data_IF_485516628093
#
_entry.id   IF_485516628093
#
_cell.length_a   1.000
_cell.length_b   1.000
_cell.length_c   1.000
_cell.angle_alpha   90.00
_cell.angle_beta   90.00
_cell.angle_gamma   90.00
#
_symmetry.space_group_name_H-M   'P 1'
#
loop_
_entity.id
_entity.type
_entity.pdbx_description
1 polymer ?
#
# COMPACT_ATOMS: atom_id res chain seq x y z
N UNK A 1 -31.32 12.19 -9.80
CA UNK A 1 -29.98 12.11 -10.59
C UNK A 1 -30.03 11.94 -11.97
N UNK A 2 -29.66 13.08 -12.80
CA UNK A 2 -29.16 12.87 -13.90
C UNK A 2 -28.03 11.75 -13.97
N UNK A 3 -27.92 10.84 -14.96
CA UNK A 3 -27.20 10.10 -15.39
C UNK A 3 -26.44 10.30 -16.65
N UNK A 4 -25.45 11.37 -17.06
CA UNK A 4 -25.47 11.77 -18.64
C UNK A 4 -24.12 11.20 -18.42
N UNK A 5 -23.49 11.22 -16.98
CA UNK A 5 -22.02 10.53 -17.45
C UNK A 5 -21.45 9.10 -17.12
N UNK A 6 -22.76 8.42 -17.17
CA UNK A 6 -22.49 6.59 -16.89
C UNK A 6 -21.83 6.48 -17.92
N UNK A 7 -20.95 5.26 -17.84
CA UNK A 7 -19.93 4.20 -18.03
C UNK A 7 -20.47 3.72 -19.55
N UNK A 8 -21.54 3.75 -19.48
CA UNK A 8 -22.53 2.42 -20.26
C UNK A 8 -23.26 3.58 -20.83
N UNK A 9 -23.52 3.52 -21.89
CA UNK A 9 -24.60 4.21 -23.09
C UNK A 9 -25.31 3.49 -23.53
N UNK A 10 -24.91 2.73 -24.05
CA UNK A 10 -25.73 1.52 -24.67
C UNK A 10 -26.24 -0.12 -24.45
N UNK A 11 -27.16 -0.72 -24.52
CA UNK A 11 -26.65 -2.44 -24.41
C UNK A 11 -25.55 -3.00 -24.70
N UNK A 12 -25.02 -2.57 -25.83
CA UNK A 12 -23.96 -3.42 -26.25
C UNK A 12 -22.69 -2.97 -25.31
N UNK A 13 -22.56 -1.92 -25.08
CA UNK A 13 -21.29 -1.61 -24.06
C UNK A 13 -21.15 -2.03 -23.14
N UNK A 14 -22.58 -2.64 -22.63
CA UNK A 14 -22.76 -3.29 -21.06
C UNK A 14 -22.41 -4.72 -21.05
N UNK A 15 -22.83 -5.20 -22.94
CA UNK A 15 -22.67 -6.60 -22.76
C UNK A 15 -21.05 -6.98 -22.87
N UNK A 16 -20.34 -5.69 -23.61
CA UNK A 16 -19.08 -5.73 -24.04
C UNK A 16 -18.16 -6.56 -22.42
N UNK A 17 -18.51 -5.31 -21.58
CA UNK A 17 -18.04 -4.98 -20.36
C UNK A 17 -18.25 -6.34 -19.62
N UNK A 18 -19.49 -7.05 -19.52
CA UNK A 18 -19.91 -8.48 -19.21
C UNK A 18 -19.33 -9.73 -19.58
N UNK A 19 -18.99 -9.91 -20.58
CA UNK A 19 -17.74 -10.49 -21.61
C UNK A 19 -16.57 -10.36 -20.79
N UNK A 20 -15.95 -9.41 -20.95
CA UNK A 20 -14.35 -9.06 -20.15
C UNK A 20 -14.46 -9.26 -18.46
N UNK A 21 -15.56 -9.09 -17.79
CA UNK A 21 -15.95 -9.57 -16.62
C UNK A 21 -15.93 -11.18 -16.47
N UNK A 22 -16.32 -11.63 -17.54
CA UNK A 22 -16.86 -13.20 -17.51
C UNK A 22 -15.15 -14.22 -17.78
N UNK A 23 -14.18 -13.56 -18.57
CA UNK A 23 -13.02 -13.61 -19.00
C UNK A 23 -12.19 -13.69 -17.88
N UNK A 24 -12.32 -12.14 -16.75
CA UNK A 24 -11.75 -12.34 -15.79
C UNK A 24 -12.10 -13.34 -14.53
N UNK A 25 -13.02 -13.71 -14.46
CA UNK A 25 -13.89 -14.81 -13.61
C UNK A 25 -13.13 -15.97 -13.52
N UNK A 26 -13.15 -16.33 -15.07
CA UNK A 26 -12.01 -17.79 -15.70
C UNK A 26 -10.91 -17.42 -15.27
N UNK A 27 -10.11 -16.24 -15.52
CA UNK A 27 -8.46 -16.32 -15.47
C UNK A 27 -8.50 -16.59 -13.81
N UNK A 28 -9.54 -16.26 -12.94
CA UNK A 28 -9.35 -16.33 -11.25
C UNK A 28 -9.28 -18.12 -11.22
N UNK A 29 -10.58 -18.05 -11.57
CA UNK A 29 -10.35 -19.88 -11.43
C UNK A 29 -9.32 -20.26 -11.89
N UNK A 30 -8.70 -20.17 -13.19
CA UNK A 30 -7.50 -20.46 -13.69
C UNK A 30 -6.42 -20.44 -12.78
N UNK A 31 -6.13 -19.63 -12.13
CA UNK A 31 -5.23 -18.92 -10.73
C UNK A 31 -5.69 -19.60 -9.93
N UNK A 32 -6.85 -20.41 -8.98
CA UNK A 32 -6.92 -20.92 -8.36
C UNK A 32 -6.83 -22.17 -8.16
N UNK A 33 -6.90 -22.77 -9.40
CA UNK A 33 -6.59 -23.82 -9.72
C UNK A 33 -5.03 -24.31 -9.78
N UNK A 34 -4.40 -23.08 -9.81
CA UNK A 34 -2.39 -23.06 -10.09
C UNK A 34 -2.25 -24.16 -11.09
N UNK A 35 -3.09 -24.53 -12.07
CA UNK A 35 -2.07 -25.01 -13.41
C UNK A 35 -1.19 -23.90 -14.17
N UNK A 36 -0.25 -23.98 -14.24
CA UNK A 36 0.40 -22.89 -14.86
C UNK A 36 -0.03 -23.13 -16.76
N UNK A 37 -0.07 -24.54 -17.09
CA UNK A 37 -0.65 -24.48 -18.54
C UNK A 37 -1.44 -23.97 -19.09
N UNK A 38 -2.75 -24.31 -18.56
CA UNK A 38 -3.52 -23.61 -18.42
C UNK A 38 -4.03 -22.04 -18.64
N UNK A 39 -3.23 -21.21 -17.58
CA UNK A 39 -2.95 -19.84 -17.92
C UNK A 39 -1.82 -19.45 -18.83
N UNK A 40 -1.20 -20.32 -18.73
CA UNK A 40 -0.26 -20.34 -20.29
C UNK A 40 -0.77 -19.96 -21.41
N UNK A 41 -1.61 -21.18 -22.01
CA UNK A 41 -3.06 -21.16 -23.11
C UNK A 41 -3.98 -19.89 -22.86
N UNK A 42 -4.26 -19.56 -21.80
CA UNK A 42 -5.20 -18.45 -21.44
C UNK A 42 -4.44 -17.11 -22.51
N UNK A 43 -2.85 -16.90 -21.59
CA UNK A 43 -2.39 -15.64 -22.00
C UNK A 43 -2.81 -15.87 -23.75
N UNK A 44 -1.68 -17.15 -24.23
CA UNK A 44 -1.80 -17.32 -25.88
C UNK A 44 -3.04 -16.92 -26.61
N UNK A 45 -3.93 -17.45 -26.31
CA UNK A 45 -5.19 -17.08 -26.63
C UNK A 45 -5.69 -16.00 -26.92
N UNK A 46 -5.61 -15.01 -25.62
CA UNK A 46 -5.99 -13.68 -25.76
C UNK A 46 -4.81 -12.52 -25.74
N UNK A 47 -3.58 -12.59 -25.68
CA UNK A 47 -2.68 -11.64 -25.01
C UNK A 47 -2.85 -10.56 -26.80
N UNK A 48 -2.60 -10.83 -28.26
CA UNK A 48 -2.96 -10.42 -29.11
C UNK A 48 -3.96 -9.53 -29.61
N UNK A 49 -5.12 -10.35 -29.29
CA UNK A 49 -6.66 -9.53 -29.60
C UNK A 49 -6.38 -8.56 -28.58
N UNK A 50 -6.43 -8.63 -27.39
CA UNK A 50 -6.98 -7.96 -26.74
C UNK A 50 -5.50 -6.48 -26.54
N UNK A 51 -4.65 -6.71 -26.88
CA UNK A 51 -4.11 -5.58 -27.23
C UNK A 51 -4.21 -4.72 -28.38
N UNK A 52 -4.72 -5.76 -29.42
CA UNK A 52 -4.87 -4.43 -30.57
C UNK A 52 -6.63 -3.85 -30.17
N UNK A 53 -7.40 -4.54 -29.34
CA UNK A 53 -8.40 -4.41 -28.97
C UNK A 53 -8.38 -2.62 -28.03
N UNK A 54 -7.37 -2.86 -27.25
CA UNK A 54 -6.96 -1.94 -26.50
C UNK A 54 -6.95 -0.57 -26.82
N UNK A 55 -5.74 -0.87 -27.97
CA UNK A 55 -5.26 0.07 -28.81
C UNK A 55 -5.79 0.72 -30.04
N UNK A 56 -7.23 0.53 -30.25
CA UNK A 56 -8.01 0.55 -31.07
C UNK A 56 -8.99 1.19 -30.67
N UNK A 57 -9.25 1.60 -29.21
CA UNK A 57 -10.23 2.03 -28.33
C UNK A 57 -10.34 3.43 -27.80
N UNK A 58 -10.50 4.52 -28.84
CA UNK A 58 -10.94 5.97 -28.26
C UNK A 58 -11.82 6.36 -27.18
N UNK A 59 -12.79 5.84 -27.47
CA UNK A 59 -13.94 5.90 -26.70
C UNK A 59 -13.88 6.13 -25.38
N UNK A 60 -12.78 5.06 -24.76
CA UNK A 60 -13.14 4.57 -23.17
C UNK A 60 -11.96 5.15 -22.56
N UNK A 61 -10.95 6.26 -23.15
CA UNK A 61 -9.54 7.16 -23.25
C UNK A 61 -10.51 8.27 -23.04
N UNK A 62 -11.17 8.59 -23.06
CA UNK A 62 -11.90 10.09 -22.94
C UNK A 62 -12.73 9.89 -21.66
N UNK A 63 -13.38 8.74 -20.97
CA UNK A 63 -13.62 8.34 -19.90
C UNK A 63 -12.80 8.77 -18.40
N UNK A 64 -13.47 9.94 -17.12
CA UNK A 64 -12.99 10.28 -15.90
C UNK A 64 -11.95 9.12 -15.53
N UNK A 65 -11.17 8.80 -14.96
CA UNK A 65 -10.05 7.59 -14.36
C UNK A 65 -11.19 6.96 -13.51
N UNK A 66 -12.09 7.06 -12.85
CA UNK A 66 -13.18 6.79 -11.64
C UNK A 66 -14.42 6.37 -12.53
N UNK A 67 -14.16 6.29 -13.63
CA UNK A 67 -15.23 5.51 -14.69
C UNK A 67 -14.47 4.80 -15.49
N UNK A 68 -13.01 4.73 -16.57
CA UNK A 68 -12.65 4.39 -17.12
C UNK A 68 -12.14 2.81 -16.29
N UNK A 69 -12.18 2.27 -15.05
CA UNK A 69 -12.59 1.25 -14.74
C UNK A 69 -13.48 0.24 -14.74
N UNK A 70 -14.87 0.86 -15.17
CA UNK A 70 -15.60 0.24 -15.74
C UNK A 70 -15.84 -0.49 -16.95
N UNK A 71 -14.43 -0.07 -18.01
CA UNK A 71 -14.34 -0.41 -19.24
C UNK A 71 -13.63 -1.68 -19.58
N UNK A 72 -14.36 -2.75 -21.10
CA UNK A 72 -13.72 -3.75 -20.81
C UNK A 72 -12.44 -3.45 -21.54
N UNK A 73 -11.63 -2.76 -21.85
CA UNK A 73 -10.21 -2.18 -21.94
C UNK A 73 -9.70 -2.06 -20.70
N UNK A 74 -10.13 -1.72 -19.59
CA UNK A 74 -9.50 -1.86 -18.08
C UNK A 74 -9.37 -3.27 -17.81
N UNK A 75 -9.99 -3.76 -18.03
CA UNK A 75 -10.13 -5.60 -16.98
C UNK A 75 -9.52 -6.23 -18.38
N UNK A 76 -9.47 -6.20 -19.46
CA UNK A 76 -8.62 -6.49 -20.45
C UNK A 76 -6.90 -6.35 -19.65
N UNK A 77 -6.59 -4.92 -19.45
CA UNK A 77 -5.32 -4.45 -19.24
C UNK A 77 -4.70 -4.93 -17.94
N UNK A 78 -6.01 -5.13 -16.79
CA UNK A 78 -5.53 -5.18 -15.92
C UNK A 78 -5.55 -7.18 -15.70
N UNK A 79 -6.02 -7.98 -16.65
CA UNK A 79 -5.40 -9.36 -16.38
C UNK A 79 -3.98 -9.56 -17.18
N UNK A 80 -4.08 -8.66 -18.12
CA UNK A 80 -2.87 -8.54 -18.94
C UNK A 80 -1.62 -8.29 -17.72
N UNK A 81 -1.87 -7.24 -17.13
CA UNK A 81 -0.82 -7.29 -15.72
C UNK A 81 -0.41 -8.19 -15.20
N UNK A 82 -1.35 -9.25 -14.51
CA UNK A 82 -1.58 -10.51 -13.71
C UNK A 82 -1.19 -11.77 -14.49
N UNK A 83 -1.16 -11.79 -16.07
CA UNK A 83 -0.15 -12.25 -16.75
C UNK A 83 0.88 -12.68 -16.85
N UNK A 84 1.80 -11.06 -16.88
CA UNK A 84 3.37 -11.41 -16.46
C UNK A 84 4.07 -11.61 -15.18
N UNK A 85 3.05 -11.85 -14.19
CA UNK A 85 3.14 -12.67 -13.26
C UNK A 85 3.45 -14.54 -13.72
N UNK A 86 2.43 -14.73 -14.51
CA UNK A 86 2.29 -16.07 -15.08
C UNK A 86 3.59 -16.30 -15.77
N UNK A 87 3.69 -15.49 -16.76
CA UNK A 87 4.81 -15.91 -18.36
C UNK A 87 6.41 -15.77 -17.26
N UNK A 88 6.28 -15.42 -15.93
CA UNK A 88 7.71 -15.33 -15.37
C UNK A 88 7.58 -16.87 -14.91
N UNK A 89 6.81 -16.81 -14.36
CA UNK A 89 6.38 -18.78 -13.85
C UNK A 89 6.83 -19.22 -14.51
N UNK A 90 6.25 -19.46 -15.49
CA UNK A 90 6.83 -19.94 -17.03
C UNK A 90 7.70 -19.99 -17.35
N UNK A 91 9.02 -18.94 -17.02
CA UNK A 91 10.28 -18.68 -17.11
C UNK A 91 10.70 -18.34 -18.31
N UNK A 92 8.89 -17.72 -19.29
CA UNK A 92 9.27 -16.98 -20.69
C UNK A 92 9.07 -15.14 -20.36
N UNK A 93 10.74 -15.13 -20.27
CA UNK A 93 11.27 -13.68 -19.81
C UNK A 93 10.79 -12.79 -20.09
N UNK A 94 11.38 -12.96 -22.01
CA UNK A 94 11.05 -12.02 -22.96
C UNK A 94 10.11 -11.62 -23.44
N UNK A 95 8.98 -12.27 -23.22
CA UNK A 95 7.48 -12.16 -23.38
C UNK A 95 6.94 -11.30 -22.37
N UNK A 96 6.90 -11.96 -21.15
CA UNK A 96 7.05 -11.45 -19.80
C UNK A 96 7.60 -10.00 -20.35
N UNK A 97 8.59 -9.38 -20.11
CA UNK A 97 9.44 -7.71 -20.53
C UNK A 97 8.54 -7.09 -21.47
N UNK A 98 8.15 -7.56 -22.63
CA UNK A 98 7.71 -7.56 -24.00
C UNK A 98 6.36 -6.43 -23.40
N UNK A 99 5.70 -7.44 -22.47
CA UNK A 99 3.90 -7.22 -22.06
C UNK A 99 4.48 -5.83 -20.61
N UNK A 100 5.29 -5.84 -20.20
CA UNK A 100 5.10 -5.21 -19.08
C UNK A 100 5.52 -3.78 -19.86
N UNK A 101 6.49 -3.93 -20.98
CA UNK A 101 6.90 -2.39 -21.82
C UNK A 101 5.29 -2.02 -22.43
N UNK A 102 4.70 -2.57 -23.01
CA UNK A 102 3.35 -2.59 -23.78
C UNK A 102 2.47 -2.06 -22.50
N UNK A 103 2.21 -2.34 -21.17
CA UNK A 103 1.42 -2.11 -20.33
C UNK A 103 2.52 -0.79 -19.78
N UNK A 104 3.25 -0.29 -19.68
CA UNK A 104 3.89 0.78 -19.18
C UNK A 104 3.62 1.90 -20.00
N UNK A 105 3.42 1.34 -21.59
CA UNK A 105 3.45 2.31 -22.61
C UNK A 105 1.49 2.77 -22.39
N UNK A 106 1.09 2.05 -22.13
CA UNK A 106 -0.27 2.36 -22.41
C UNK A 106 -0.75 2.91 -20.63
N UNK A 107 -0.26 4.41 -20.23
CA UNK A 107 -0.80 5.41 -18.87
C UNK A 107 -2.17 5.46 -18.74
N UNK A 108 -3.29 5.27 -19.43
CA UNK A 108 -4.76 5.38 -18.67
C UNK A 108 -5.06 3.80 -18.09
N UNK A 109 -4.68 2.94 -18.50
CA UNK A 109 -4.68 1.82 -17.29
C UNK A 109 -4.35 1.53 -16.46
N UNK A 110 -4.35 0.61 -15.36
CA UNK A 110 -3.18 -0.04 -14.53
C UNK A 110 -2.33 1.22 -13.57
N UNK A 111 -3.11 2.05 -13.76
CA UNK A 111 -2.24 3.44 -12.89
C UNK A 111 -1.53 2.99 -11.45
N UNK A 112 -2.38 2.33 -10.50
CA UNK A 112 -1.78 2.18 -9.30
C UNK A 112 -1.04 1.01 -9.45
N UNK A 113 -0.71 0.30 -10.62
CA UNK A 113 0.57 -0.87 -10.68
C UNK A 113 1.56 -0.61 -11.11
N UNK A 114 1.81 0.79 -11.88
CA UNK A 114 3.02 1.10 -12.12
C UNK A 114 4.18 1.39 -12.29
N UNK A 115 4.08 1.56 -10.60
CA UNK A 115 5.15 1.20 -9.88
C UNK A 115 5.89 0.05 -9.44
N UNK A 116 5.03 -1.02 -9.08
CA UNK A 116 5.03 -2.50 -9.76
C UNK A 116 5.57 -3.26 -11.04
N UNK A 117 4.96 -2.53 -11.70
CA UNK A 117 5.60 -3.13 -13.22
C UNK A 117 6.73 -2.64 -13.35
N UNK A 118 6.86 -0.88 -13.41
CA UNK A 118 8.59 -0.58 -13.44
C UNK A 118 9.58 -1.36 -12.74
N UNK A 119 9.43 -1.58 -11.46
CA UNK A 119 10.08 -2.11 -10.34
C UNK A 119 10.28 -3.38 -11.01
N UNK A 120 9.57 -4.00 -11.32
CA UNK A 120 9.72 -5.61 -12.10
C UNK A 120 10.06 -5.76 -13.68
N UNK A 121 10.17 -4.56 -14.17
CA UNK A 121 10.92 -4.57 -15.86
C UNK A 121 12.20 -4.55 -15.63
N UNK A 122 12.63 -3.11 -14.64
CA UNK A 122 14.04 -3.04 -13.75
C UNK A 122 14.83 -4.48 -13.69
N UNK A 123 13.77 -5.02 -12.93
CA UNK A 123 14.30 -6.23 -11.74
C UNK A 123 14.60 -7.39 -13.62
N UNK A 124 13.84 -7.91 -14.42
CA UNK A 124 14.11 -8.71 -15.41
C UNK A 124 14.76 -8.47 -16.09
N UNK A 125 15.21 -6.91 -16.35
CA UNK A 125 16.25 -6.99 -17.41
C UNK A 125 17.53 -7.01 -17.40
N UNK A 126 17.54 -6.92 -15.39
CA UNK A 126 18.68 -7.13 -14.73
C UNK A 126 19.55 -8.72 -15.11
N UNK A 127 18.33 -9.16 -14.76
CA UNK A 127 18.73 -11.04 -14.23
C UNK A 127 19.22 -11.21 -15.46
N UNK A 128 17.53 -11.25 -16.85
CA UNK A 128 17.51 -12.05 -18.19
C UNK A 128 18.29 -11.79 -19.16
N UNK A 129 18.07 -9.97 -19.03
CA UNK A 129 18.36 -9.92 -20.40
C UNK A 129 20.56 -9.84 -20.33
N UNK A 130 20.95 -9.94 -21.34
CA UNK A 130 21.92 -10.34 -21.75
C UNK A 130 22.73 -9.91 -23.20
N UNK A 131 23.79 -8.99 -23.70
CA UNK A 131 24.94 -8.51 -22.71
C UNK A 131 24.13 -7.52 -21.67
N UNK A 132 23.39 -6.30 -22.18
CA UNK A 132 22.92 -5.48 -21.59
C UNK A 132 22.08 -5.08 -20.97
N UNK A 133 21.67 -5.53 -19.95
CA UNK A 133 20.59 -5.73 -19.29
C UNK A 133 20.69 -4.84 -17.94
N UNK A 134 21.87 -4.81 -17.44
CA UNK A 134 22.13 -3.68 -16.39
C UNK A 134 22.26 -1.98 -17.39
N UNK A 135 22.72 -2.02 -18.43
CA UNK A 135 22.27 -0.86 -19.33
C UNK A 135 20.69 -0.20 -19.19
N UNK A 136 20.18 -1.55 -19.63
CA UNK A 136 18.79 -1.18 -19.92
C UNK A 136 18.12 -0.79 -18.79
N UNK A 137 18.34 -1.76 -17.54
CA UNK A 137 17.84 -1.75 -16.52
C UNK A 137 17.77 -0.32 -15.45
N UNK A 138 19.17 0.80 -15.69
CA UNK A 138 19.27 1.78 -15.61
C UNK A 138 18.32 2.47 -16.40
N UNK A 139 18.39 2.50 -17.78
CA UNK A 139 17.65 3.39 -18.75
C UNK A 139 15.88 3.22 -18.12
N UNK A 140 15.68 2.52 -18.06
CA UNK A 140 14.18 1.54 -17.06
C UNK A 140 13.79 2.80 -16.10
N UNK A 141 14.81 2.05 -15.08
CA UNK A 141 14.78 2.96 -13.70
C UNK A 141 14.70 5.04 -14.25
N UNK A 142 15.16 5.56 -14.77
CA UNK A 142 15.27 6.67 -15.15
C UNK A 142 14.04 7.09 -15.75
N UNK A 143 13.85 6.72 -16.61
CA UNK A 143 11.92 6.58 -17.27
C UNK A 143 10.85 6.74 -16.30
N UNK A 144 11.21 5.27 -15.43
CA UNK A 144 10.41 5.38 -14.20
C UNK A 144 10.15 6.17 -13.33
N UNK A 145 11.50 7.10 -13.07
CA UNK A 145 11.62 8.18 -11.94
C UNK A 145 11.09 9.45 -12.85
N UNK A 146 10.61 9.64 -13.91
CA UNK A 146 9.69 10.72 -14.65
C UNK A 146 8.42 10.31 -14.61
N UNK A 147 7.69 8.74 -14.04
CA UNK A 147 6.31 8.82 -14.22
C UNK A 147 5.65 8.98 -13.22
N UNK A 148 4.47 9.82 -13.00
CA UNK A 148 3.96 10.81 -12.14
C UNK A 148 2.76 9.46 -11.44
N UNK A 149 2.96 8.34 -11.94
CA UNK A 149 1.69 7.67 -11.03
C UNK A 149 2.54 6.20 -10.14
N UNK A 150 3.98 6.54 -10.28
CA UNK A 150 5.49 5.96 -9.79
C UNK A 150 5.12 6.45 -7.98
N UNK A 151 4.54 5.74 -6.97
CA UNK A 151 4.43 5.74 -5.38
C UNK A 151 6.11 6.13 -4.78
N UNK A 152 6.04 6.93 -4.00
CA UNK A 152 7.09 7.00 -3.16
C UNK A 152 8.01 6.10 -2.85
N UNK A 153 7.66 4.93 -2.79
CA UNK A 153 7.63 3.22 -2.01
C UNK A 153 8.26 3.15 -3.09
N UNK A 154 7.58 2.28 -4.62
CA UNK A 154 8.00 2.10 -5.37
C UNK A 154 9.15 2.69 -6.13
N UNK A 155 9.40 4.51 -6.11
CA UNK A 155 10.84 5.13 -6.45
C UNK A 155 12.02 4.74 -5.55
N UNK A 156 11.78 4.24 -4.04
CA UNK A 156 12.67 4.18 -3.54
C UNK A 156 13.18 2.84 -3.71
N UNK A 157 12.47 1.63 -3.86
CA UNK A 157 13.20 0.50 -4.28
C UNK A 157 13.92 0.52 -5.84
N UNK A 158 13.59 1.67 -6.27
CA UNK A 158 14.21 1.57 -7.81
C UNK A 158 15.31 2.08 -7.83
N UNK A 159 15.25 3.18 -6.56
CA UNK A 159 16.59 4.00 -6.52
C UNK A 159 17.74 3.04 -5.88
N UNK A 160 17.22 2.61 -5.13
CA UNK A 160 18.23 1.11 -4.02
C UNK A 160 18.70 0.40 -5.31
N UNK A 161 17.73 -0.32 -5.95
CA UNK A 161 18.45 -1.01 -7.44
C UNK A 161 19.66 -0.30 -8.32
N UNK A 162 19.18 0.77 -8.53
CA UNK A 162 20.33 1.65 -9.04
C UNK A 162 21.63 1.66 -8.26
N UNK A 163 21.75 1.89 -6.60
CA UNK A 163 22.88 2.04 -6.38
C UNK A 163 23.38 0.72 -5.93
N UNK A 164 22.95 -0.58 -6.07
CA UNK A 164 23.60 -1.32 -5.86
C UNK A 164 23.76 -2.25 -7.22
N UNK A 165 23.40 -1.85 -8.41
CA UNK A 165 23.92 -1.97 -9.66
C UNK A 165 25.40 -0.79 -9.76
N UNK A 166 25.38 0.12 -9.35
CA UNK A 166 26.45 1.08 -9.53
C UNK A 166 27.66 0.65 -8.42
N UNK A 167 27.47 0.07 -6.99
CA UNK A 167 28.42 -0.30 -6.44
C UNK A 167 28.95 -1.60 -6.93
N UNK A 168 28.96 -2.05 -7.70
CA UNK A 168 29.18 -3.81 -8.32
C UNK A 168 30.16 -3.70 -9.03
N UNK A 169 31.39 -4.16 -8.55
CA UNK A 169 32.62 -3.61 -9.19
C UNK A 169 33.01 -4.28 -10.68
N UNK A 170 32.02 -5.19 -10.78
CA UNK A 170 31.66 -5.64 -12.44
C UNK A 170 31.30 -4.26 -13.49
N UNK A 171 30.42 -3.17 -12.99
CA UNK A 171 29.50 -2.38 -13.43
C UNK A 171 30.54 -0.75 -13.43
N UNK A 172 31.26 -1.06 -12.63
CA UNK A 172 32.77 0.40 -12.73
C UNK A 172 32.87 0.94 -13.71
N UNK A 173 32.96 1.87 -14.72
CA UNK A 173 32.91 2.49 -15.68
C UNK A 173 32.56 2.00 -16.92
N UNK A 174 31.52 1.32 -16.40
CA UNK A 174 31.20 0.66 -18.27
C UNK A 174 29.30 1.04 -17.70
N UNK A 175 28.87 1.67 -17.06
CA UNK A 175 27.48 1.85 -17.16
C UNK A 175 27.71 3.64 -17.08
N UNK A 176 26.56 3.88 -17.96
CA UNK A 176 26.35 5.13 -18.30
C UNK A 176 25.26 5.83 -17.69
N UNK A 177 25.08 6.36 -16.41
CA UNK A 177 23.64 7.02 -16.25
C UNK A 177 24.57 8.27 -16.11
N UNK A 178 24.01 9.35 -16.71
CA UNK A 178 24.24 10.67 -16.90
C UNK A 178 23.53 11.19 -15.84
N UNK A 179 22.21 11.36 -14.93
CA UNK A 179 21.29 10.97 -14.21
C UNK A 179 21.70 10.94 -12.56
N UNK A 180 22.56 9.87 -12.72
CA UNK A 180 23.16 10.05 -11.16
C UNK A 180 24.32 10.42 -10.75
N UNK A 181 24.39 11.72 -10.87
CA UNK A 181 25.59 12.51 -10.67
C UNK A 181 26.29 12.21 -9.30
N UNK A 182 27.57 12.78 -9.19
CA UNK A 182 28.44 12.68 -8.41
C UNK A 182 27.84 13.09 -6.75
N UNK A 183 26.91 14.32 -6.65
CA UNK A 183 25.80 14.97 -5.85
C UNK A 183 24.66 13.73 -6.32
N UNK A 184 25.59 12.39 -5.13
CA UNK A 184 24.22 11.43 -5.00
C UNK A 184 22.81 11.39 -4.29
N UNK A 185 23.01 12.50 -3.61
CA UNK A 185 21.62 12.76 -3.01
C UNK A 185 20.24 13.33 -3.42
N UNK A 186 20.72 14.05 -4.60
CA UNK A 186 19.23 15.08 -4.98
C UNK A 186 18.13 14.44 -6.02
N UNK A 187 18.56 13.08 -6.73
CA UNK A 187 17.90 12.30 -7.66
C UNK A 187 17.50 10.60 -6.78
N UNK A 188 18.46 10.46 -5.55
CA UNK A 188 18.47 9.26 -4.88
C UNK A 188 17.77 9.31 -3.90
N UNK A 189 16.19 9.59 -3.55
CA UNK A 189 16.04 9.35 -2.43
C UNK A 189 16.11 8.94 -1.31
N UNK A 190 16.91 9.03 -0.19
CA UNK A 190 17.70 8.23 1.18
C UNK A 190 16.89 8.27 2.31
N UNK A 191 16.25 6.98 2.42
CA UNK A 191 15.31 7.43 3.96
C UNK A 191 16.30 6.91 4.86
N UNK A 192 16.51 7.39 6.13
CA UNK A 192 17.05 7.50 6.87
C UNK A 192 17.02 5.65 7.80
N UNK A 193 17.83 5.09 8.40
CA UNK A 193 17.46 4.29 9.36
C UNK A 193 16.85 4.61 10.52
N UNK A 194 15.92 3.66 10.25
CA UNK A 194 14.53 4.01 11.73
C UNK A 194 15.10 3.82 12.83
N UNK A 195 14.70 4.32 13.92
CA UNK A 195 14.98 3.86 15.30
C UNK A 195 14.20 2.51 15.21
N UNK A 196 14.79 1.79 15.93
CA UNK A 196 14.93 -0.10 16.04
C UNK A 196 14.74 -0.06 17.73
N UNK A 197 13.61 -0.77 18.26
CA UNK A 197 13.59 -1.52 18.97
C UNK A 197 13.83 -3.00 19.47
N UNK A 198 13.81 -3.74 20.52
CA UNK A 198 13.54 -5.03 20.63
C UNK A 198 13.03 -5.71 21.90
N UNK A 199 12.30 -6.69 21.54
CA UNK A 199 10.76 -7.15 22.16
C UNK A 199 11.30 -8.41 22.34
N UNK A 200 11.83 -9.17 23.50
CA UNK A 200 11.39 -10.74 23.60
C UNK A 200 10.61 -11.03 24.14
N UNK A 201 9.72 -12.12 23.33
CA UNK A 201 8.55 -12.65 23.86
C UNK A 201 8.71 -14.28 24.00
N UNK A 202 7.78 -14.53 25.02
CA UNK A 202 7.96 -16.59 25.10
C UNK A 202 7.02 -16.60 24.17
N UNK A 203 7.97 -18.15 23.60
CA UNK A 203 6.92 -18.62 22.50
C UNK A 203 6.27 -19.70 23.00
N UNK A 204 5.07 -20.06 22.34
CA UNK A 204 4.60 -21.44 22.55
C UNK A 204 5.43 -22.33 21.81
N UNK A 205 5.74 -23.42 22.33
CA UNK A 205 6.29 -24.34 21.33
C UNK A 205 5.53 -24.97 20.42
N UNK A 206 5.71 -24.90 19.01
CA UNK A 206 4.88 -25.00 17.89
C UNK A 206 4.57 -26.10 17.89
N UNK A 207 3.08 -26.14 18.10
CA UNK A 207 2.36 -27.12 17.26
C UNK A 207 2.21 -26.74 15.83
N UNK A 208 3.30 -28.16 14.35
CA UNK A 208 3.39 -27.77 13.22
C UNK A 208 2.46 -27.46 12.34
N UNK A 209 0.79 -27.56 12.98
CA UNK A 209 0.02 -27.36 12.41
C UNK A 209 -1.03 -25.96 12.03
N UNK A 210 -0.32 -24.68 13.40
CA UNK A 210 -1.44 -23.29 13.03
C UNK A 210 -0.01 -22.65 12.79
N UNK A 211 0.54 -22.75 11.93
CA UNK A 211 1.13 -21.80 10.58
C UNK A 211 1.41 -20.45 11.25
N UNK A 212 0.93 -19.49 12.11
CA UNK A 212 1.64 -18.71 12.72
C UNK A 212 2.36 -18.98 13.80
N UNK A 213 3.41 -17.77 14.09
CA UNK A 213 3.96 -17.76 16.02
C UNK A 213 3.25 -16.93 16.66
N UNK A 214 2.74 -17.98 17.87
CA UNK A 214 2.33 -17.90 19.08
C UNK A 214 3.29 -17.33 20.15
N UNK A 215 2.61 -15.95 21.41
CA UNK A 215 3.89 -15.69 22.02
C UNK A 215 2.79 -15.93 23.24
N UNK A 216 2.82 -16.02 24.57
CA UNK A 216 2.30 -15.79 25.65
C UNK A 216 3.12 -14.52 26.51
N UNK A 217 1.50 -13.91 26.81
CA UNK A 217 1.23 -12.90 27.81
C UNK A 217 1.06 -13.26 29.04
N UNK A 218 1.80 -12.34 30.34
CA UNK A 218 0.82 -12.98 31.49
C UNK A 218 0.13 -11.45 31.86
N UNK A 219 -1.26 -12.07 32.28
CA UNK A 219 -1.65 -10.91 32.70
C UNK A 219 -1.67 -10.04 33.86
N UNK A 220 -1.31 -9.22 34.27
CA UNK A 220 -0.78 -8.26 35.23
C UNK A 220 -1.80 -8.18 36.73
N UNK A 221 -3.21 -8.62 36.42
CA UNK A 221 -4.19 -8.23 37.25
C UNK A 221 -4.41 -9.95 37.53
N UNK A 222 -4.31 -11.27 37.17
CA UNK A 222 -4.88 -12.50 37.69
C UNK A 222 -3.44 -13.41 37.66
N UNK A 223 -2.63 -12.98 36.69
CA UNK A 223 -1.41 -13.91 36.52
C UNK A 223 -1.77 -15.06 35.22
N UNK A 224 -3.24 -14.75 34.83
CA UNK A 224 -3.33 -15.83 33.54
C UNK A 224 -2.29 -16.04 32.71
N UNK A 225 -2.86 -16.95 31.93
CA UNK A 225 -1.55 -16.75 30.40
C UNK A 225 -2.57 -16.51 28.98
N UNK A 226 -2.19 -15.19 28.77
CA UNK A 226 -2.88 -15.47 27.38
C UNK A 226 -1.95 -15.59 26.22
N UNK A 227 -2.65 -16.12 25.03
CA UNK A 227 -1.85 -16.48 23.93
C UNK A 227 -1.54 -15.01 23.07
N UNK A 228 -1.12 -14.79 22.31
CA UNK A 228 -1.27 -13.54 21.76
C UNK A 228 -0.35 -13.74 19.88
N UNK A 229 -0.54 -12.75 19.27
CA UNK A 229 0.02 -12.73 18.03
C UNK A 229 1.60 -11.81 18.86
N UNK A 230 1.98 -11.38 17.41
CA UNK A 230 3.33 -10.68 17.60
C UNK A 230 2.70 -9.14 18.13
N UNK A 231 1.99 -8.67 17.70
CA UNK A 231 1.52 -6.95 17.23
C UNK A 231 0.87 -7.23 18.45
N UNK A 232 0.20 -7.75 19.21
CA UNK A 232 -0.27 -7.87 20.81
C UNK A 232 0.34 -7.86 21.89
N UNK A 233 1.77 -8.96 21.82
CA UNK A 233 3.15 -8.80 22.50
C UNK A 233 3.61 -6.89 22.62
N UNK A 234 3.79 -6.40 21.19
CA UNK A 234 4.47 -5.44 21.21
C UNK A 234 3.37 -4.37 21.97
N UNK A 235 2.17 -4.13 22.00
CA UNK A 235 1.20 -3.62 22.23
C UNK A 235 1.50 -3.61 24.17
N UNK A 236 1.46 -5.00 24.54
CA UNK A 236 1.46 -5.11 25.69
C UNK A 236 3.08 -4.73 26.32
N UNK A 237 3.95 -4.75 25.61
CA UNK A 237 5.01 -3.66 25.79
C UNK A 237 5.27 -2.21 25.78
N UNK A 238 4.24 -1.68 24.86
CA UNK A 238 3.94 -0.12 25.02
C UNK A 238 3.12 -0.05 26.43
N UNK A 239 2.18 -0.63 26.52
CA UNK A 239 1.84 -0.31 27.47
C UNK A 239 2.06 -0.72 28.84
N UNK A 240 2.57 -1.40 29.45
CA UNK A 240 3.57 -2.05 30.67
C UNK A 240 5.50 -1.28 30.79
N UNK A 241 5.92 -0.76 30.10
CA UNK A 241 7.07 -0.66 30.09
C UNK A 241 7.02 0.86 29.59
N UNK A 242 6.63 0.92 28.36
CA UNK A 242 6.81 2.63 27.95
C UNK A 242 5.67 3.64 28.44
N UNK A 243 4.61 3.12 29.11
CA UNK A 243 4.01 4.19 29.93
C UNK A 243 2.58 4.47 28.43
N UNK A 244 2.15 3.87 27.58
CA UNK A 244 1.10 3.79 26.58
C UNK A 244 -0.43 3.19 27.15
N UNK A 245 -1.40 3.92 27.53
CA UNK A 245 -2.37 3.31 28.25
C UNK A 245 -3.00 2.69 27.17
N UNK A 246 -3.62 3.09 25.93
CA UNK A 246 -3.66 2.18 24.52
C UNK A 246 -3.13 1.91 23.74
N UNK A 247 -3.62 1.41 22.35
CA UNK A 247 -2.59 0.70 21.95
C UNK A 247 -3.83 -0.23 20.97
N UNK A 248 -3.66 0.19 19.41
CA UNK A 248 -4.39 -0.62 18.27
C UNK A 248 -4.00 -1.52 17.36
N UNK A 249 -3.41 -2.34 16.60
CA UNK A 249 -3.05 -3.12 15.88
C UNK A 249 -4.26 -2.75 14.68
N UNK A 250 -4.07 -1.90 13.68
CA UNK A 250 -4.62 -1.68 12.44
C UNK A 250 -4.48 -0.88 11.28
N UNK A 251 -2.94 -1.48 10.90
CA UNK A 251 -2.59 -0.47 9.62
C UNK A 251 -2.84 0.52 9.30
N UNK A 252 -3.15 1.32 8.30
CA UNK A 252 -3.25 2.14 7.61
C UNK A 252 -4.89 2.73 7.95
N UNK A 253 -6.24 1.72 8.74
CA UNK A 253 -6.97 1.87 9.23
C UNK A 253 -7.31 3.08 10.41
N UNK A 254 -6.24 3.11 11.01
CA UNK A 254 -6.33 4.37 12.39
C UNK A 254 -6.28 5.49 11.35
N UNK A 255 -5.14 5.50 10.47
CA UNK A 255 -4.99 6.99 10.30
C UNK A 255 -5.96 7.72 9.45
N UNK A 256 -6.37 6.52 8.25
CA UNK A 256 -7.61 6.85 7.67
C UNK A 256 -9.18 7.06 8.58
N UNK A 257 -9.41 6.69 9.27
CA UNK A 257 -10.35 6.52 10.33
C UNK A 257 -10.47 8.15 10.87
N UNK A 258 -9.10 8.26 11.33
CA UNK A 258 -8.47 9.83 12.31
C UNK A 258 -8.93 10.84 11.14
N UNK A 259 -8.00 11.01 10.81
CA UNK A 259 -8.27 11.48 8.93
C UNK A 259 -9.72 11.85 8.61
N UNK A 260 -10.10 10.76 7.92
CA UNK A 260 -11.63 10.04 7.47
C UNK A 260 -12.60 11.13 8.29
N UNK A 261 -13.01 10.90 9.31
CA UNK A 261 -13.86 11.70 10.09
C UNK A 261 -13.30 12.98 9.68
N UNK A 262 -12.59 13.32 10.38
CA UNK A 262 -12.36 15.07 10.20
C UNK A 262 -12.58 16.14 9.14
N UNK A 263 -12.83 14.96 7.79
CA UNK A 263 -13.10 14.90 6.13
C UNK A 263 -14.40 15.27 5.75
N UNK A 264 -15.00 14.11 6.68
CA UNK A 264 -16.33 12.93 6.06
C UNK A 264 -17.44 13.85 5.70
N UNK A 265 -17.37 15.16 5.65
CA UNK A 265 -18.61 15.81 6.01
C UNK A 265 -17.97 16.47 4.07
N UNK A 266 -16.63 16.36 3.77
CA UNK A 266 -16.01 17.13 2.54
C UNK A 266 -16.23 15.90 1.59
N UNK A 267 -16.00 14.68 2.10
CA UNK A 267 -15.65 13.68 1.04
C UNK A 267 -16.85 13.26 0.16
N UNK A 268 -18.47 12.94 1.32
CA UNK A 268 -19.33 13.44 0.65
C UNK A 268 -19.78 14.27 -0.27
N UNK A 269 -19.32 15.23 -0.28
CA UNK A 269 -19.80 16.55 -1.25
C UNK A 269 -19.42 16.08 -2.84
N UNK A 270 -20.25 16.58 -3.79
CA UNK A 270 -20.33 15.58 -5.10
C UNK A 270 -19.98 17.30 -6.08
N UNK A 271 -19.00 17.39 -6.45
CA UNK A 271 -18.26 18.65 -7.14
C UNK A 271 -18.58 18.25 -8.49
N UNK A 272 -19.12 16.57 -8.74
CA UNK A 272 -19.32 16.43 -9.93
C UNK A 272 -20.55 15.54 -9.95
N UNK A 273 -21.40 15.61 -11.03
CA UNK A 273 -22.74 14.46 -11.03
C UNK A 273 -22.08 13.42 -10.65
N UNK A 274 -23.13 12.00 -10.74
CA UNK A 274 -22.54 10.46 -10.84
C UNK A 274 -21.32 10.25 -10.09
N UNK A 275 -21.32 10.65 -9.23
CA UNK A 275 -20.27 10.09 -8.18
C UNK A 275 -20.70 8.93 -7.10
N UNK A 276 -21.46 9.32 -6.49
CA UNK A 276 -22.56 8.43 -5.84
C UNK A 276 -23.63 8.10 -6.79
N UNK A 277 -23.73 6.92 -7.27
CA UNK A 277 -24.84 6.30 -8.64
C UNK A 277 -26.29 5.77 -7.84
N UNK A 278 -25.64 5.02 -6.30
CA UNK A 278 -26.44 4.00 -6.20
C UNK A 278 -26.51 4.32 -4.30
N UNK A 279 -27.63 4.23 -3.51
CA UNK A 279 -27.67 4.13 -1.87
C UNK A 279 -26.53 3.15 -1.34
N UNK A 280 -25.99 1.79 -1.84
CA UNK A 280 -25.51 1.29 -1.01
C UNK A 280 -24.02 1.42 -1.39
N UNK A 281 -23.47 2.51 -2.09
CA UNK A 281 -21.96 2.99 -2.33
C UNK A 281 -21.61 3.04 -1.02
N UNK A 282 -20.69 2.60 -0.55
CA UNK A 282 -19.54 3.22 0.74
C UNK A 282 -19.15 4.31 0.77
N UNK A 283 -18.65 4.85 -0.45
CA UNK A 283 -17.54 6.00 -0.98
C UNK A 283 -18.06 6.60 -2.68
N UNK A 284 -17.43 7.73 -2.95
CA UNK A 284 -17.23 8.62 -4.35
C UNK A 284 -16.70 7.70 -5.06
N UNK A 285 -16.95 7.27 -6.15
CA UNK A 285 -16.00 7.09 -7.15
C UNK A 285 -14.88 7.52 -7.13
N UNK A 286 -15.06 8.66 -7.21
CA UNK A 286 -13.68 9.19 -7.16
C UNK A 286 -12.66 9.30 -6.30
N UNK A 287 -13.40 8.77 -4.91
CA UNK A 287 -12.40 8.75 -4.39
C UNK A 287 -11.00 8.19 -3.58
N UNK A 288 -10.99 6.95 -4.56
CA UNK A 288 -9.80 6.23 -4.84
C UNK A 288 -8.79 6.56 -5.58
N UNK A 289 -8.86 7.86 -6.36
CA UNK A 289 -8.25 7.97 -7.71
C UNK A 289 -7.71 9.94 -7.58
N UNK A 290 -6.84 9.86 -8.65
CA UNK A 290 -5.92 11.33 -8.77
C UNK A 290 -7.12 12.43 -8.64
N UNK A 291 -8.33 12.22 -8.82
CA UNK A 291 -9.29 13.67 -9.49
C UNK A 291 -9.60 13.96 -8.07
N UNK A 292 -10.16 12.55 -6.82
CA UNK A 292 -10.87 13.44 -5.54
C UNK A 292 -9.89 14.30 -5.18
N UNK A 293 -8.72 14.63 -5.09
CA UNK A 293 -8.11 16.14 -3.91
C UNK A 293 -8.24 16.91 -5.49
N UNK A 294 -7.64 17.15 -6.52
CA UNK A 294 -8.36 17.92 -7.50
C UNK A 294 -9.56 18.36 -7.40
N UNK A 295 -10.30 17.65 -7.84
CA UNK A 295 -11.95 18.28 -7.26
C UNK A 295 -12.58 18.46 -6.48
N UNK A 296 -11.69 18.88 -5.17
CA UNK A 296 -11.85 19.21 -3.87
C UNK A 296 -10.73 19.89 -2.71
N UNK A 297 -9.93 20.48 -3.97
CA UNK A 297 -8.61 21.18 -3.09
C UNK A 297 -8.79 21.97 -2.23
N UNK A 298 -9.79 23.16 -3.20
CA UNK A 298 -9.81 24.39 -2.25
C UNK A 298 -10.75 24.20 -0.74
N UNK A 299 -11.61 23.36 -1.13
CA UNK A 299 -12.34 23.03 0.22
C UNK A 299 -11.56 22.05 1.29
N UNK A 300 -10.71 21.05 0.76
CA UNK A 300 -10.03 20.26 1.66
C UNK A 300 -8.69 21.08 2.54
N UNK A 301 -7.89 22.11 1.73
CA UNK A 301 -7.02 22.81 1.68
C UNK A 301 -7.64 24.00 3.22
N UNK A 302 -8.88 24.43 3.08
CA UNK A 302 -9.30 25.59 3.92
C UNK A 302 -9.79 24.59 4.67
N UNK A 303 -10.41 23.15 4.84
CA UNK A 303 -10.59 22.58 5.90
C UNK A 303 -9.04 22.53 6.75
N UNK A 304 -7.95 21.94 5.92
CA UNK A 304 -6.67 21.42 6.53
C UNK A 304 -6.60 23.39 7.16
N UNK A 305 -7.05 24.20 6.51
CA UNK A 305 -6.04 25.77 7.36
C UNK A 305 -7.19 25.97 8.84
N UNK A 306 -8.06 25.11 9.22
CA UNK A 306 -9.30 25.14 9.91
C UNK A 306 -8.48 24.04 11.27
N UNK A 307 -7.96 22.95 10.84
CA UNK A 307 -7.77 22.67 12.02
C UNK A 307 -6.34 22.67 12.95
N UNK A 308 -6.33 24.54 12.76
CA UNK A 308 -5.69 24.77 13.79
C UNK A 308 -5.51 24.85 15.49
N UNK A 309 -6.26 24.46 16.46
CA UNK A 309 -6.23 24.07 17.85
C UNK A 309 -6.91 22.59 18.11
N UNK A 310 -6.50 22.25 19.36
CA UNK A 310 -7.90 20.86 19.75
C UNK A 310 -9.18 21.60 19.60
N UNK A 311 -9.93 22.63 19.77
CA UNK A 311 -10.64 23.27 20.26
C UNK A 311 -11.15 22.76 18.37
N UNK A 312 -11.23 23.33 17.33
CA UNK A 312 -11.64 23.14 16.45
C UNK A 312 -11.49 21.71 15.83
N UNK A 313 -10.54 20.76 16.12
CA UNK A 313 -10.53 19.79 15.76
C UNK A 313 -11.62 18.93 16.13
N UNK A 314 -11.42 18.92 17.44
CA UNK A 314 -12.35 18.26 18.37
C UNK A 314 -14.29 18.57 18.34
N UNK A 315 -14.44 20.01 17.63
CA UNK A 315 -15.87 20.11 16.73
C UNK A 315 -15.78 19.78 15.72
N UNK A 316 -14.68 20.16 14.97
CA UNK A 316 -15.47 19.23 13.98
C UNK A 316 -15.44 17.54 13.98
N UNK A 317 -14.63 17.03 15.02
CA UNK A 317 -15.27 15.52 15.47
C UNK A 317 -16.43 15.29 15.67
N UNK A 318 -16.93 15.84 15.93
CA UNK A 318 -18.26 15.68 17.41
C UNK A 318 -19.03 15.78 16.24
N UNK A 319 -19.05 16.88 15.44
CA UNK A 319 -20.50 17.35 14.15
C UNK A 319 -20.22 15.79 13.17
N UNK A 320 -18.76 15.55 12.69
CA UNK A 320 -18.95 14.92 12.09
C UNK A 320 -19.42 13.25 12.72
N UNK A 321 -19.24 12.76 14.01
CA UNK A 321 -19.31 11.84 14.22
C UNK A 321 -21.27 11.73 14.76
N UNK A 322 -21.31 13.23 14.79
CA UNK A 322 -22.96 12.53 15.05
C UNK A 322 -23.64 12.51 13.84
N UNK A 323 -23.52 13.31 12.65
CA UNK A 323 -24.23 13.14 11.63
C UNK A 323 -24.09 12.05 10.82
N UNK A 324 -22.63 10.88 11.20
CA UNK A 324 -22.67 10.04 10.35
C UNK A 324 -21.96 8.70 11.21
N UNK A 325 -21.92 9.02 12.41
CA UNK A 325 -22.21 7.46 13.23
C UNK A 325 -23.15 6.87 12.89
N UNK A 326 -22.88 5.58 12.81
CA UNK A 326 -23.54 3.91 12.48
C UNK A 326 -24.08 4.20 10.95
N UNK A 327 -23.50 5.44 9.94
CA UNK A 327 -23.29 5.11 8.56
C UNK A 327 -22.34 4.61 8.07
N UNK A 328 -22.51 3.37 6.84
CA UNK A 328 -21.88 2.41 6.09
C UNK A 328 -20.68 3.32 4.67
N UNK A 329 -19.66 3.23 5.73
CA UNK A 329 -18.37 4.12 5.22
C UNK A 329 -17.28 2.98 5.09
N UNK A 330 -16.75 3.61 4.16
CA UNK A 330 -15.72 2.48 3.39
C UNK A 330 -14.39 3.61 3.94
N UNK A 331 -14.44 4.56 4.39
CA UNK A 331 -13.17 5.84 4.56
C UNK A 331 -13.09 5.26 6.53
N UNK A 332 -14.08 5.51 7.39
CA UNK A 332 -13.88 5.44 8.46
C UNK A 332 -14.65 3.96 9.16
N UNK A 333 -13.27 3.42 9.86
CA UNK A 333 -14.09 2.07 10.59
C UNK A 333 -14.48 2.69 12.03
N UNK A 334 -15.95 2.66 12.13
CA UNK A 334 -16.88 3.28 13.53
C UNK A 334 -15.96 1.63 14.63
N UNK A 335 -15.69 0.98 14.27
CA UNK A 335 -15.92 -0.76 15.16
C UNK A 335 -13.86 -0.11 15.62
N UNK A 336 -13.55 0.64 14.90
CA UNK A 336 -11.87 0.78 15.25
C UNK A 336 -11.85 1.06 16.70
N UNK A 337 -12.25 2.15 17.13
CA UNK A 337 -12.40 2.90 18.53
C UNK A 337 -13.40 2.45 19.35
N UNK A 338 -13.34 1.91 20.43
CA UNK A 338 -14.15 1.38 21.09
C UNK A 338 -15.57 2.52 21.43
N UNK A 339 -15.04 3.96 21.29
CA UNK A 339 -16.08 4.73 21.99
C UNK A 339 -15.58 6.05 21.24
N UNK A 340 -16.45 7.12 20.92
CA UNK A 340 -16.37 8.54 20.48
C UNK A 340 -14.78 9.07 21.34
N UNK A 341 -15.11 9.36 23.08
CA UNK A 341 -14.63 9.24 23.60
C UNK A 341 -12.60 8.73 23.69
N UNK A 342 -12.77 7.41 23.37
CA UNK A 342 -11.50 7.23 22.88
C UNK A 342 -10.80 6.96 21.67
N UNK A 343 -11.32 7.37 20.32
CA UNK A 343 -10.95 8.49 19.58
C UNK A 343 -10.52 9.88 19.54
N UNK A 344 -11.44 10.40 20.40
CA UNK A 344 -10.98 11.27 20.99
C UNK A 344 -9.78 12.07 21.54
N UNK A 345 -9.32 11.18 22.61
CA UNK A 345 -8.43 11.09 23.15
C UNK A 345 -6.96 10.81 22.33
N UNK A 346 -7.26 9.86 21.12
CA UNK A 346 -5.70 9.15 20.39
C UNK A 346 -5.78 10.52 19.37
N UNK A 347 -6.78 11.56 19.12
CA UNK A 347 -7.08 12.83 18.54
C UNK A 347 -5.79 13.83 19.28
N UNK A 348 -6.02 13.70 20.60
CA UNK A 348 -5.69 14.42 21.13
C UNK A 348 -4.12 14.41 21.65
N UNK A 349 -4.02 13.44 21.32
CA UNK A 349 -2.33 13.17 21.52
C UNK A 349 -1.88 13.52 19.95
N UNK A 350 -2.16 13.84 19.12
CA UNK A 350 -1.50 14.62 18.15
C UNK A 350 -2.06 16.17 18.05
N UNK A 351 -0.87 16.75 17.71
CA UNK A 351 -0.94 18.45 17.52
C UNK A 351 -1.75 18.55 16.48
N UNK A 352 -2.21 20.07 16.38
CA UNK A 352 -2.36 20.60 15.22
C UNK A 352 -2.39 19.98 13.74
N UNK A 353 -0.45 20.59 14.03
CA UNK A 353 0.24 20.55 12.44
C UNK A 353 0.40 19.34 12.21
N UNK A 354 0.59 18.41 13.33
CA UNK A 354 0.50 16.95 12.88
C UNK A 354 -0.45 16.31 11.86
N UNK A 355 -1.25 16.31 12.77
CA UNK A 355 -2.92 16.16 12.34
C UNK A 355 -3.25 16.99 9.96
N UNK A 356 -2.66 18.48 10.12
CA UNK A 356 -2.80 19.15 8.80
C UNK A 356 -1.86 18.24 8.47
N UNK A 357 -0.42 17.75 8.46
CA UNK A 357 0.92 17.63 7.98
C UNK A 357 0.25 15.75 7.34
N UNK A 358 0.07 15.47 8.20
CA UNK A 358 -1.20 14.05 7.69
C UNK A 358 -2.03 14.04 6.68
N UNK A 359 -2.84 14.88 6.92
CA UNK A 359 -4.26 15.19 5.82
C UNK A 359 -3.68 15.90 4.90
N UNK A 360 -2.86 16.43 4.26
CA UNK A 360 -2.47 17.37 3.42
C UNK A 360 -1.85 16.08 1.96
N UNK A 361 -0.63 15.00 3.20
CA UNK A 361 -0.58 13.91 2.71
C UNK A 361 -1.44 12.81 2.54
N UNK A 362 -2.26 12.29 2.96
CA UNK A 362 -3.24 11.54 3.13
C UNK A 362 -4.28 11.52 1.37
N UNK A 363 -4.42 12.94 1.39
CA UNK A 363 -5.24 13.64 0.35
C UNK A 363 -4.40 13.47 -0.79
N UNK A 364 -3.21 14.03 -1.04
CA UNK A 364 -2.98 14.45 -2.49
C UNK A 364 -2.37 13.03 -3.23
N UNK A 365 -1.53 12.03 -2.24
CA UNK A 365 -1.20 10.74 -2.45
C UNK A 365 -2.62 9.96 -2.24
N UNK A 366 -3.67 9.95 -1.88
CA UNK A 366 -4.74 9.33 -2.27
C UNK A 366 -4.23 7.69 -1.90
N UNK A 367 -4.58 6.90 -2.35
CA UNK A 367 -4.47 5.48 -2.59
C UNK A 367 -3.20 5.32 -2.15
N UNK A 368 -2.22 5.67 -2.71
CA UNK A 368 -0.75 5.64 -2.15
C UNK A 368 -0.60 5.68 -0.98
N UNK A 369 -1.07 7.07 -0.72
CA UNK A 369 -0.79 7.13 1.10
C UNK A 369 -1.17 5.80 1.66
N UNK A 370 -2.43 4.91 1.90
CA UNK A 370 -2.56 4.39 2.66
C UNK A 370 -1.59 3.05 2.69
N UNK A 371 -0.68 2.67 1.44
CA UNK A 371 0.34 1.57 1.76
C UNK A 371 1.13 1.83 2.38
N UNK A 372 1.67 0.81 3.52
CA UNK A 372 2.53 0.81 4.27
C UNK A 372 2.65 1.67 5.52
N UNK A 373 1.68 1.81 6.03
CA UNK A 373 1.42 2.32 6.73
C UNK A 373 1.75 1.29 8.54
N UNK A 374 2.57 2.14 9.35
CA UNK A 374 2.92 1.15 10.62
C UNK A 374 1.86 0.59 10.96
N UNK A 375 1.93 -0.64 11.75
CA UNK A 375 1.00 -1.67 11.96
C UNK A 375 0.55 -1.51 13.28
N UNK A 376 0.64 -0.61 14.10
CA UNK A 376 0.55 -0.03 15.70
C UNK A 376 0.51 1.60 15.52
N UNK A 377 -0.81 2.35 16.15
CA UNK A 377 -0.78 3.15 17.02
C UNK A 377 -1.13 3.40 18.51
N UNK A 378 -0.08 3.65 19.22
CA UNK A 378 -0.07 3.64 20.78
C UNK A 378 0.07 4.63 21.46
N UNK A 379 -1.10 5.17 22.12
CA UNK A 379 -1.13 6.72 23.12
C UNK A 379 -1.36 6.63 24.49
N UNK A 380 -0.90 8.12 25.12
CA UNK A 380 -1.66 8.26 26.49
C UNK A 380 -1.75 9.30 26.03
N UNK A 381 -3.25 9.92 26.65
CA UNK A 381 -3.91 11.31 26.58
C UNK A 381 -3.65 11.51 27.50
N UNK A 382 -3.26 11.29 29.03
CA UNK A 382 -2.72 11.90 30.11
C UNK A 382 -1.36 12.24 29.82
N UNK A 383 -0.34 12.10 29.54
CA UNK A 383 1.01 12.37 28.90
C UNK A 383 0.88 13.34 27.99
N UNK A 384 -0.05 13.02 26.83
CA UNK A 384 -0.44 13.76 25.74
C UNK A 384 0.77 13.62 24.68
N UNK A 385 0.95 12.19 24.45
CA UNK A 385 2.11 11.42 23.51
C UNK A 385 1.44 10.24 22.94
N UNK A 386 1.57 10.28 21.72
CA UNK A 386 1.26 8.70 20.88
C UNK A 386 2.12 8.29 20.04
N UNK A 387 2.87 7.33 19.74
CA UNK A 387 3.71 6.85 18.91
C UNK A 387 3.35 5.43 17.46
N UNK A 388 3.26 5.79 16.81
CA UNK A 388 3.04 4.64 15.14
C UNK A 388 4.57 3.47 15.27
N UNK A 389 3.81 2.45 15.29
CA UNK A 389 4.89 1.31 15.57
C UNK A 389 5.09 0.20 14.69
N UNK A 390 5.53 0.34 13.50
CA UNK A 390 6.42 -1.21 12.58
C UNK A 390 6.75 -2.08 13.56
N UNK A 391 6.04 -3.79 13.08
CA UNK A 391 6.27 -4.66 14.23
C UNK A 391 6.67 -5.56 13.29
N UNK A 392 7.99 -5.84 13.64
CA UNK A 392 8.66 -7.12 12.66
C UNK A 392 9.13 -8.21 13.20
N UNK A 393 9.66 -9.51 13.23
CA UNK A 393 10.15 -10.34 13.43
C UNK A 393 11.29 -9.95 13.61
N UNK A 394 12.26 -10.50 13.84
CA UNK A 394 13.31 -10.43 14.26
C UNK A 394 14.51 -10.48 12.60
N UNK A 395 13.96 -11.61 11.72
CA UNK A 395 14.28 -11.46 10.13
C UNK A 395 13.55 -11.15 8.92
N UNK A 396 12.60 -10.69 9.89
CA UNK A 396 12.30 -9.69 8.46
C UNK A 396 12.30 -8.24 8.54
N UNK A 397 12.63 -7.79 6.94
CA UNK A 397 12.54 -6.69 6.57
C UNK A 397 11.42 -5.51 6.45
N UNK A 398 11.73 -4.65 6.28
CA UNK A 398 10.83 -3.16 6.11
C UNK A 398 10.53 -3.48 4.71
N UNK A 399 9.08 -3.28 3.80
CA UNK A 399 9.40 -3.07 2.88
C UNK A 399 9.43 -1.30 2.22
N UNK A 400 9.83 -1.13 1.37
CA UNK A 400 9.93 0.47 0.71
C UNK A 400 8.78 1.02 1.30
N UNK A 401 7.15 0.48 0.99
CA UNK A 401 6.51 1.44 1.17
C UNK A 401 6.35 1.61 3.16
N UNK A 402 7.02 1.10 3.87
CA UNK A 402 7.02 1.33 4.86
C UNK A 402 7.80 2.28 5.39
N UNK A 403 9.23 2.18 4.79
CA UNK A 403 10.23 3.02 5.13
C UNK A 403 10.31 4.59 4.70
N UNK A 404 9.06 4.60 3.66
CA UNK A 404 8.59 6.16 3.49
C UNK A 404 7.59 6.01 4.51
N UNK A 405 6.86 5.89 4.82
CA UNK A 405 6.03 5.80 6.35
C UNK A 405 6.98 6.30 7.00
N UNK A 406 7.93 5.57 7.53
CA UNK A 406 8.59 5.99 8.60
C UNK A 406 9.54 7.65 8.90
N UNK A 407 9.63 7.81 7.21
CA UNK A 407 10.53 8.84 7.11
C UNK A 407 9.85 10.26 6.94
N UNK A 408 8.12 9.48 6.60
CA UNK A 408 7.28 11.30 6.72
C UNK A 408 6.79 11.14 7.88
N UNK A 409 6.85 10.22 9.11
CA UNK A 409 6.43 10.51 10.04
C UNK A 409 7.00 11.33 10.86
N UNK A 410 8.62 11.02 10.79
CA UNK A 410 9.89 11.96 11.17
C UNK A 410 9.50 13.26 10.54
N UNK A 411 9.35 13.42 9.13
CA UNK A 411 9.34 14.76 8.80
C UNK A 411 7.86 15.55 9.37
N UNK A 412 6.85 14.81 9.80
CA UNK A 412 6.02 15.09 10.24
C UNK A 412 5.87 15.24 12.10
N UNK A 413 7.02 15.28 12.36
CA UNK A 413 7.64 15.59 13.74
C UNK A 413 6.69 14.51 14.80
N UNK A 414 6.18 13.30 14.02
CA UNK A 414 5.66 12.19 15.25
C UNK A 414 6.64 11.30 15.42
N UNK A 415 6.79 10.79 16.31
CA UNK A 415 7.27 9.33 17.37
C UNK A 415 6.80 8.30 16.35
N UNK A 416 8.13 7.58 15.88
CA UNK A 416 7.58 6.35 15.46
C UNK A 416 8.43 5.30 15.50
N UNK A 417 8.42 4.47 15.44
CA UNK A 417 10.00 2.92 15.37
C UNK A 417 9.73 1.97 15.17
N UNK A 418 10.61 0.74 14.73
CA UNK A 418 10.47 -0.55 14.65
C UNK A 418 10.74 -1.27 16.04
N UNK A 419 9.68 -1.92 16.13
CA UNK A 419 9.77 -3.06 16.63
C UNK A 419 10.42 -4.19 16.52
N UNK A 420 11.53 -5.07 17.07
CA UNK A 420 11.67 -6.32 16.59
C UNK A 420 11.29 -7.06 17.67
N UNK A 421 10.56 -8.16 17.60
CA UNK A 421 10.33 -9.22 18.38
C UNK A 421 11.31 -10.32 18.02
N UNK A 422 11.83 -10.62 19.13
CA UNK A 422 12.45 -11.81 19.13
C UNK A 422 12.39 -12.91 20.58
N UNK A 423 12.45 -13.94 19.89
CA UNK A 423 11.85 -15.34 20.97
C UNK A 423 12.94 -15.65 21.79
N UNK A 424 12.04 -15.65 23.16
CA UNK A 424 12.69 -16.30 24.54
C UNK A 424 12.76 -18.04 24.45
N UNK A 425 13.54 -19.01 24.31
CA UNK A 425 13.98 -20.17 24.10
C UNK A 425 14.21 -20.57 22.90
N UNK A 426 14.90 -20.32 22.03
CA UNK A 426 14.86 -20.15 19.90
C UNK A 426 16.45 -20.88 20.33
N UNK A 427 17.28 -20.71 21.38
CA UNK A 427 18.55 -20.94 21.58
C UNK A 427 18.37 -22.66 21.17
N UNK A 428 17.37 -23.29 21.77
CA UNK A 428 17.12 -24.99 22.00
C UNK A 428 16.51 -25.54 20.59
N UNK A 429 16.13 -24.64 19.23
CA UNK A 429 15.76 -25.23 18.09
C UNK A 429 16.96 -24.71 16.94
N UNK A 430 17.42 -24.20 17.14
CA UNK A 430 18.41 -23.84 16.38
C UNK A 430 19.39 -24.96 16.21
N UNK A 431 19.68 -25.95 17.13
CA UNK A 431 20.79 -26.81 17.38
C UNK A 431 20.21 -28.34 16.25
N UNK A 432 19.62 -27.95 16.16
CA UNK A 432 19.28 -29.28 15.54
C UNK A 432 18.49 -29.89 13.54
N UNK A 433 19.32 -28.56 12.72
CA UNK A 433 19.52 -28.57 11.25
C UNK A 433 20.88 -28.50 11.45
N UNK A 434 22.12 -29.36 12.06
CA UNK A 434 23.26 -29.09 11.60
C UNK A 434 23.68 -30.34 12.50
N UNK A 435 23.27 -31.55 11.58
CA UNK A 435 23.69 -33.10 11.90
C UNK A 435 24.35 -33.61 11.36
N UNK A 436 25.31 -33.98 10.79
CA UNK A 436 25.78 -34.43 9.09
C UNK A 436 25.14 -36.00 9.42
N UNK A 437 24.78 -36.12 8.26
CA UNK A 437 24.54 -37.88 7.73
C UNK A 437 25.87 -37.81 7.11
N UNK A 438 26.64 -38.55 8.44
CA UNK A 438 27.92 -39.70 7.55
C UNK A 438 27.42 -40.80 7.61
N UNK A 439 27.63 -41.47 5.91
CA UNK A 439 27.43 -42.25 5.58
C UNK A 439 28.61 -43.29 5.23
N UNK A 440 28.43 -44.53 6.49
CA UNK A 440 28.92 -45.71 6.31
C UNK A 440 27.97 -46.32 5.48
#
# INVERSE_FOLDING_TARGET
ISHEHLPFKTPEQLQLYQKAIDLQTEYHQLEESKNLDDLIHFYEAYNEQWREMIDSSSENEQLPGYFRRFSPDYVRARILSHLTEVLQRARRYDEAIELIQYLLSRTMYNRYRRGKLWNRLALMQENYVKPNGHQQCLNTIQEALQDPYVTLGDRLGLCERARKLFSRPKSKGILLATWITDEEDNLMWTVPQPKEIEVTGRLLANDARMGKVTYTIQDPVDGSIQFCNVEQLAIHHYRTEEDYSYGIHSEGAVIRTLIGLLFLDLIYILPTPDLLIDIFQTEPLDFQTDAFYKSRKSQIDERISQLNSEENIEEITEKNWEMYNLTMSSVVNWELFQTKTTLLSALKCLTPEQIQSMSIYTFVHNRAAWKGFPDLFVWNPIAKKCKFVEVKSHNDRLSFHQLVWLDKLVEFKIDCEVCKVSANGAKKLMQRTSSTIELD
#
